data_IF_304985888381
#
_entry.id   IF_304985888381
#
_cell.length_a   1.000
_cell.length_b   1.000
_cell.length_c   1.000
_cell.angle_alpha   90.00
_cell.angle_beta   90.00
_cell.angle_gamma   90.00
#
_symmetry.space_group_name_H-M   'P 1'
#
loop_
_entity.id
_entity.type
_entity.pdbx_description
1 polymer ?
#
# COMPACT_ATOMS: atom_id res chain seq x y z
N UNK A 1 -4.49 17.97 6.13
CA UNK A 1 -4.19 17.77 4.78
C UNK A 1 -4.06 16.62 4.25
N UNK A 2 -4.54 15.71 4.10
CA UNK A 2 -4.54 14.69 3.94
C UNK A 2 -3.78 13.60 2.24
N UNK A 3 -2.33 12.82 2.33
CA UNK A 3 -1.53 12.61 1.27
C UNK A 3 -2.06 10.72 0.78
N UNK A 4 -2.72 10.83 -0.29
CA UNK A 4 -2.34 9.00 -0.85
C UNK A 4 -1.03 8.70 -1.44
N UNK A 5 -0.18 7.93 -0.52
CA UNK A 5 1.18 7.20 -1.04
C UNK A 5 1.10 6.39 -2.30
N UNK A 6 1.45 6.70 -3.41
CA UNK A 6 1.08 5.12 -4.12
C UNK A 6 2.51 4.61 -4.45
N UNK A 7 2.93 3.22 -4.00
CA UNK A 7 4.12 2.62 -4.44
C UNK A 7 4.21 1.30 -5.60
N UNK A 8 4.65 1.15 -6.43
CA UNK A 8 4.63 0.75 -7.68
C UNK A 8 5.48 -0.61 -7.98
N UNK A 9 6.50 -0.50 -6.86
CA UNK A 9 7.65 -0.90 -7.13
C UNK A 9 7.66 -2.34 -5.75
N UNK A 10 8.42 -3.67 -5.97
CA UNK A 10 8.59 -4.32 -5.16
C UNK A 10 9.30 -3.89 -3.69
N UNK A 11 8.85 -4.48 -2.74
CA UNK A 11 9.72 -3.85 -1.54
C UNK A 11 10.87 -4.70 -1.69
N UNK A 12 10.94 -5.75 -2.33
CA UNK A 12 12.50 -6.54 -2.19
C UNK A 12 12.98 -6.53 -3.51
N UNK A 13 12.82 -5.01 -4.24
CA UNK A 13 13.88 -4.80 -5.19
C UNK A 13 13.96 -3.15 -4.91
N UNK A 14 12.91 -2.59 -4.76
CA UNK A 14 13.60 -0.72 -4.60
C UNK A 14 13.11 -0.62 -2.87
N UNK A 15 13.86 0.25 -2.44
CA UNK A 15 13.37 1.31 -1.65
C UNK A 15 12.22 2.12 -1.30
N UNK A 16 12.05 2.45 -2.17
CA UNK A 16 10.49 2.91 -2.29
C UNK A 16 9.09 3.38 -1.39
N UNK A 17 9.22 1.85 -0.86
CA UNK A 17 8.40 1.51 0.44
C UNK A 17 8.40 2.10 1.59
N UNK A 18 9.61 1.40 1.85
CA UNK A 18 10.15 2.27 2.82
C UNK A 18 10.40 3.43 3.14
N UNK A 19 11.16 4.12 1.87
CA UNK A 19 10.63 5.86 2.22
C UNK A 19 9.39 6.66 2.11
N UNK A 20 8.36 5.63 1.54
CA UNK A 20 6.83 6.31 1.34
C UNK A 20 6.62 5.83 2.90
N UNK A 21 6.83 4.73 3.80
CA UNK A 21 6.62 4.61 4.63
C UNK A 21 7.06 6.34 6.07
N UNK A 22 8.51 6.06 5.97
CA UNK A 22 8.93 6.82 6.69
C UNK A 22 8.41 8.22 6.45
N UNK A 23 7.79 9.17 5.59
CA UNK A 23 6.92 10.29 5.20
C UNK A 23 5.89 10.30 5.22
N UNK A 24 5.11 9.26 5.41
CA UNK A 24 3.72 9.11 5.64
C UNK A 24 3.14 9.30 6.81
N UNK A 25 2.56 10.45 6.98
CA UNK A 25 2.13 10.80 8.52
C UNK A 25 0.48 10.24 8.72
N UNK A 26 -0.16 11.00 10.13
CA UNK A 26 -1.24 10.55 10.53
C UNK A 26 -2.42 11.13 9.33
N UNK A 27 -3.07 10.10 9.46
CA UNK A 27 -4.42 10.45 8.32
C UNK A 27 -4.17 10.03 7.17
N UNK A 28 -2.78 9.90 6.64
CA UNK A 28 -2.37 9.58 5.51
C UNK A 28 -3.20 8.25 4.40
N UNK A 29 -3.04 7.79 3.58
CA UNK A 29 -3.36 6.63 3.17
C UNK A 29 -2.16 6.39 2.03
N UNK A 30 -1.74 4.61 2.11
CA UNK A 30 -0.63 4.25 1.29
C UNK A 30 -1.45 3.11 0.10
N UNK A 31 -1.40 2.72 -1.14
CA UNK A 31 -1.98 1.80 -1.99
C UNK A 31 -0.67 1.50 -2.34
N UNK A 32 -0.84 0.23 -2.13
CA UNK A 32 0.52 -0.71 -2.92
C UNK A 32 -0.69 -1.57 -4.28
N UNK A 33 0.30 -0.98 -5.26
CA UNK A 33 -0.28 -1.51 -6.80
C UNK A 33 0.97 -2.22 -7.23
N UNK A 34 0.71 -2.63 -8.90
CA UNK A 34 1.80 -3.19 -9.54
C UNK A 34 2.86 -3.58 -8.48
N UNK A 35 4.02 -3.92 -9.23
CA UNK A 35 5.02 -4.86 -7.99
C UNK A 35 4.52 -4.46 -6.65
N UNK A 36 4.27 -3.41 -6.25
CA UNK A 36 4.34 -2.79 -4.78
C UNK A 36 3.45 -4.27 -4.21
N UNK A 37 2.09 -4.35 -4.45
CA UNK A 37 1.36 -5.48 -4.02
C UNK A 37 1.91 -6.63 -3.15
N UNK A 38 3.23 -7.11 -3.50
CA UNK A 38 4.36 -7.82 -2.45
C UNK A 38 4.63 -7.49 -1.19
N UNK A 39 4.64 -5.98 -1.02
CA UNK A 39 4.48 -5.44 0.18
C UNK A 39 3.56 -5.72 1.16
N UNK A 40 2.20 -6.16 0.66
CA UNK A 40 1.33 -6.40 1.28
C UNK A 40 0.83 -7.97 2.16
N UNK A 41 1.83 -8.94 1.60
CA UNK A 41 1.77 -9.95 2.09
C UNK A 41 2.28 -10.22 3.19
N UNK A 42 1.50 -10.77 4.47
CA UNK A 42 1.90 -11.46 5.22
C UNK A 42 3.43 -12.03 5.79
N UNK A 43 4.10 -12.71 7.15
CA UNK A 43 5.31 -13.69 7.18
C UNK A 43 6.50 -12.97 6.02
N UNK A 44 6.37 -11.92 5.70
CA UNK A 44 7.62 -11.60 4.86
C UNK A 44 8.59 -10.34 5.74
N UNK A 45 9.78 -10.19 4.92
CA UNK A 45 10.74 -9.55 5.54
C UNK A 45 9.83 -7.94 5.94
N UNK A 46 9.50 -7.54 5.37
CA UNK A 46 8.68 -5.86 5.56
C UNK A 46 7.28 -6.01 6.10
N UNK A 47 6.80 -7.42 6.56
CA UNK A 47 5.42 -7.62 7.14
C UNK A 47 5.30 -6.14 8.94
N UNK A 48 7.05 -6.09 9.32
CA UNK A 48 7.01 -5.27 10.38
C UNK A 48 6.79 -3.58 9.88
N UNK A 49 6.83 -3.28 8.67
CA UNK A 49 7.23 -2.38 8.11
C UNK A 49 6.03 -1.83 8.20
N UNK A 50 5.03 -2.37 7.82
CA UNK A 50 3.55 -2.33 7.29
C UNK A 50 3.04 -1.60 8.88
N UNK A 51 3.15 -2.86 9.46
CA UNK A 51 2.54 -3.13 10.40
C UNK A 51 3.24 -1.72 11.72
N UNK A 52 4.48 -1.86 11.55
CA UNK A 52 4.73 -0.22 12.59
C UNK A 52 4.21 0.94 11.80
N UNK A 53 2.94 1.18 11.01
CA UNK A 53 2.48 2.05 10.68
C UNK A 53 0.95 1.69 10.77
N UNK A 54 0.33 0.64 11.79
CA UNK A 54 -0.89 0.53 12.07
C UNK A 54 -1.31 1.73 12.79
N UNK A 55 -2.53 1.88 12.39
CA UNK A 55 -3.51 3.21 13.48
C UNK A 55 -3.22 4.28 12.92
N UNK A 56 -2.10 4.56 12.84
CA UNK A 56 -1.36 6.21 12.15
C UNK A 56 -2.15 6.62 10.27
N UNK A 57 -1.92 5.29 9.61
CA UNK A 57 -1.54 5.36 7.83
C UNK A 57 -2.76 4.14 7.46
N UNK A 58 -3.33 4.75 6.98
CA UNK A 58 -4.44 3.74 6.17
C UNK A 58 -3.66 2.90 4.92
N UNK A 59 -3.55 1.44 4.97
CA UNK A 59 -2.68 0.74 3.87
C UNK A 59 -3.81 -0.09 3.19
N UNK A 60 -3.45 0.38 1.54
CA UNK A 60 -4.66 -0.74 0.94
C UNK A 60 -3.97 -0.66 -0.43
N UNK A 61 -4.33 -1.87 -0.95
CA UNK A 61 -3.99 -2.86 -2.06
C UNK A 61 -4.63 -2.82 -3.02
N UNK A 62 -4.18 -2.76 -4.35
CA UNK A 62 -4.99 -3.08 -5.52
C UNK A 62 -5.19 -4.76 -6.06
N UNK A 63 -6.13 -5.38 -5.73
CA UNK A 63 -6.97 -6.47 -5.59
C UNK A 63 -6.49 -7.41 -7.52
N UNK A 64 -7.10 -6.14 -8.27
CA UNK A 64 -6.32 -6.82 -9.71
C UNK A 64 -4.89 -7.29 -9.78
N UNK A 65 -4.02 -6.24 -9.16
CA UNK A 65 -2.49 -6.75 -9.47
C UNK A 65 -1.86 -7.65 -8.41
N UNK A 66 -3.13 -8.37 -7.27
CA UNK A 66 -2.86 -9.59 -6.05
C UNK A 66 -3.54 -10.32 -7.55
N UNK A 67 -4.43 -10.51 -8.24
CA UNK A 67 -4.75 -11.55 -8.52
C UNK A 67 -3.77 -11.88 -9.38
N UNK A 68 -3.69 -10.77 -10.83
CA UNK A 68 -2.68 -11.23 -11.63
C UNK A 68 -1.37 -11.60 -10.96
N UNK A 69 -1.10 -11.76 -9.69
CA UNK A 69 0.62 -12.57 -8.97
C UNK A 69 0.04 -13.64 -8.25
N UNK A 70 -1.34 -14.43 -8.40
CA UNK A 70 -1.60 -15.43 -7.50
C UNK A 70 -1.25 -15.18 -6.44
N UNK A 71 -2.10 -14.09 -5.57
CA UNK A 71 -1.69 -13.86 -4.23
C UNK A 71 -3.57 -13.83 -3.79
N UNK A 72 -3.58 -14.95 -2.83
CA UNK A 72 -5.16 -14.93 -2.43
C UNK A 72 -5.07 -13.65 -1.09
N UNK A 73 -6.36 -13.12 -0.73
CA UNK A 73 -6.49 -12.00 0.26
C UNK A 73 -6.17 -12.84 1.68
N UNK A 74 -5.88 -14.60 1.68
CA UNK A 74 -5.30 -14.66 3.28
C UNK A 74 -4.31 -14.78 3.23
N UNK A 75 -3.45 -14.30 2.26
CA UNK A 75 -2.04 -13.98 2.86
C UNK A 75 -1.24 -12.71 2.80
N UNK A 76 -2.60 -11.56 3.02
CA UNK A 76 -2.32 -10.47 3.39
C UNK A 76 -2.17 -10.30 4.54
N UNK A 77 -1.54 -9.04 5.04
CA UNK A 77 -1.43 -8.53 6.42
C UNK A 77 -2.37 -8.08 7.09
N UNK A 78 -3.03 -8.28 8.02
CA UNK A 78 -4.18 -7.72 8.51
C UNK A 78 -4.55 -6.20 8.92
N UNK A 79 -5.71 -6.15 8.89
CA UNK A 79 -5.83 -4.51 8.12
C UNK A 79 -6.07 -3.88 6.95
N UNK A 80 -4.54 -4.71 6.02
CA UNK A 80 -4.42 -4.14 4.57
C UNK A 80 -5.87 -4.05 4.15
N UNK A 81 -6.83 -2.60 3.33
CA UNK A 81 -7.76 -3.17 2.93
C UNK A 81 -7.47 -3.53 1.24
N UNK A 82 -8.50 -4.34 0.69
CA UNK A 82 -8.20 -4.41 -0.59
C UNK A 82 -9.18 -3.82 -1.55
N UNK A 83 -8.70 -3.15 -2.92
CA UNK A 83 -9.81 -1.98 -3.63
C UNK A 83 -9.74 -2.58 -5.24
N UNK A 84 -10.43 -2.33 -5.46
CA UNK A 84 -10.72 -2.44 -6.99
C UNK A 84 -9.91 -0.94 -7.68
N UNK A 85 -9.70 -0.63 -8.86
CA UNK A 85 -9.50 -0.08 -10.02
C UNK A 85 -10.41 1.40 -9.57
N UNK A 86 -11.99 1.11 -9.86
CA UNK A 86 -12.92 2.02 -8.75
C UNK A 86 -12.89 2.70 -7.57
N UNK A 87 -12.26 1.59 -6.46
CA UNK A 87 -11.17 2.01 -5.33
C UNK A 87 -10.48 2.98 -5.46
N UNK A 88 -9.99 2.56 -6.03
CA UNK A 88 -8.67 3.57 -6.63
C UNK A 88 -8.94 4.97 -6.36
N UNK A 89 -9.31 4.94 -7.83
CA UNK A 89 -10.16 6.33 -8.12
C UNK A 89 -11.11 7.42 -7.05
N UNK A 90 -11.38 6.30 -5.91
CA UNK A 90 -12.11 6.90 -5.08
C UNK A 90 -11.41 7.65 -3.84
N UNK A 91 -10.09 6.47 -3.45
CA UNK A 91 -9.08 7.05 -3.15
C UNK A 91 -7.76 7.76 -3.26
N UNK A 92 -8.02 8.61 -4.65
CA UNK A 92 -7.05 9.41 -5.60
C UNK A 92 -8.20 10.82 -5.15
N UNK A 93 -9.38 10.49 -5.51
CA UNK A 93 -10.48 11.86 -4.48
C UNK A 93 -10.63 11.89 -3.44
N UNK A 94 -10.38 11.27 -2.85
CA UNK A 94 -10.69 11.50 -1.27
C UNK A 94 -9.82 11.92 -0.45
N UNK A 95 -8.56 11.59 -1.06
CA UNK A 95 -7.35 12.26 -0.72
C UNK A 95 -6.93 14.10 -1.23
N UNK A 96 -6.28 15.26 -0.70
CA UNK A 96 -6.17 16.35 -0.99
C UNK A 96 -4.97 16.34 -2.12
N UNK A 97 -3.76 15.41 -2.29
CA UNK A 97 -3.07 15.14 -2.87
C UNK A 97 -2.18 14.24 -3.29
N UNK A 98 -1.72 13.45 -4.20
CA UNK A 98 -1.35 12.08 -4.70
C UNK A 98 0.25 12.11 -4.58
N UNK A 99 1.04 11.53 -4.15
CA UNK A 99 2.78 11.38 -4.01
C UNK A 99 2.80 9.80 -4.48
N UNK A 100 3.52 10.03 -6.12
CA UNK A 100 4.28 8.37 -6.14
C UNK A 100 5.70 8.57 -5.92
N UNK A 101 5.82 7.16 -5.56
CA UNK A 101 7.07 7.25 -4.72
C UNK A 101 7.85 5.79 -6.20
N UNK A 102 8.31 5.94 -6.94
CA UNK A 102 9.46 5.21 -8.19
C UNK A 102 10.50 4.47 -7.74
#
# INVERSE_FOLDING_TARGET
MTTLHMVNKSPFERNAMKSCLAHALEGDGVILFEDGVYGAVKGSAVTGDIQGKAGAVKVYVLGPDLAARGIADGRLIEGIKVVDYPGFVDLVTSHERTQSWL
#
